data_IF_166009794895
#
_entry.id   IF_166009794895
#
_cell.length_a   1.000
_cell.length_b   1.000
_cell.length_c   1.000
_cell.angle_alpha   90.00
_cell.angle_beta   90.00
_cell.angle_gamma   90.00
#
_symmetry.space_group_name_H-M   'P 1'
#
loop_
_entity.id
_entity.type
_entity.pdbx_description
1 polymer ?
#
# COMPACT_ATOMS: atom_id res chain seq x y z
N UNK A 1 25.14 -18.76 -16.34
CA UNK A 1 23.21 -18.63 -15.43
C UNK A 1 23.51 -18.81 -14.70
N UNK A 2 24.57 -19.38 -13.75
CA UNK A 2 24.31 -19.70 -12.29
C UNK A 2 24.53 -18.10 -11.67
N UNK A 3 25.53 -17.87 -11.99
CA UNK A 3 25.48 -16.11 -11.47
C UNK A 3 24.44 -14.68 -11.65
N UNK A 4 23.84 -15.00 -12.59
CA UNK A 4 22.76 -14.19 -13.10
C UNK A 4 21.57 -14.56 -11.58
N UNK A 5 21.17 -16.03 -11.72
CA UNK A 5 19.79 -16.17 -10.80
C UNK A 5 20.20 -16.31 -9.25
N UNK A 6 21.84 -16.58 -9.05
CA UNK A 6 21.95 -16.53 -7.90
C UNK A 6 22.18 -14.38 -7.36
N UNK A 7 22.51 -13.92 -8.10
CA UNK A 7 22.27 -12.47 -8.00
C UNK A 7 21.10 -11.44 -7.92
N UNK A 8 20.05 -12.62 -9.06
CA UNK A 8 18.24 -12.39 -8.62
C UNK A 8 17.76 -12.46 -7.44
N UNK A 9 17.86 -14.40 -6.91
CA UNK A 9 17.84 -14.33 -5.53
C UNK A 9 17.93 -13.63 -4.16
N UNK A 10 19.34 -13.20 -4.20
CA UNK A 10 20.29 -12.00 -3.43
C UNK A 10 19.25 -10.65 -3.27
N UNK A 11 19.01 -10.33 -4.24
CA UNK A 11 18.57 -9.33 -4.42
C UNK A 11 16.23 -9.49 -4.07
N UNK A 12 16.01 -10.42 -4.25
CA UNK A 12 15.13 -10.64 -4.00
C UNK A 12 14.66 -10.68 -2.67
N UNK A 13 15.64 -11.80 -2.10
CA UNK A 13 15.65 -11.87 -0.75
C UNK A 13 15.81 -10.00 0.18
N UNK A 14 16.95 -9.60 -0.30
CA UNK A 14 17.35 -8.15 0.27
C UNK A 14 15.71 -7.46 0.16
N UNK A 15 15.17 -7.09 -0.90
CA UNK A 15 14.02 -6.53 -1.15
C UNK A 15 12.49 -7.07 -0.20
N UNK A 16 12.61 -8.73 0.13
CA UNK A 16 11.56 -9.03 0.87
C UNK A 16 11.98 -8.37 2.49
N UNK A 17 13.13 -8.21 2.57
CA UNK A 17 13.48 -7.80 3.96
C UNK A 17 13.23 -6.26 4.15
N UNK A 18 13.61 -5.38 3.16
CA UNK A 18 13.41 -3.54 2.73
C UNK A 18 11.39 -3.71 3.12
N UNK A 19 10.89 -4.52 2.71
CA UNK A 19 9.32 -4.49 2.62
C UNK A 19 9.00 -4.44 4.19
N UNK A 20 9.67 -5.62 4.92
CA UNK A 20 9.30 -5.82 6.49
C UNK A 20 9.46 -4.05 7.17
N UNK A 21 11.35 -3.95 6.90
CA UNK A 21 11.59 -2.81 7.27
C UNK A 21 10.67 -1.54 6.96
N UNK A 22 10.41 -1.30 5.92
CA UNK A 22 9.43 -0.29 5.37
C UNK A 22 8.24 -0.31 6.16
N UNK A 23 7.83 -1.25 6.43
CA UNK A 23 6.28 -0.98 7.00
C UNK A 23 6.20 -1.62 8.09
N UNK A 24 7.52 -1.76 9.12
CA UNK A 24 7.42 -1.29 10.54
C UNK A 24 7.76 0.36 10.64
N UNK A 25 8.46 0.76 9.74
CA UNK A 25 8.61 2.57 9.52
C UNK A 25 7.61 3.00 9.10
N UNK A 26 6.90 2.28 8.46
CA UNK A 26 5.47 3.27 7.90
C UNK A 26 4.54 2.99 9.25
N UNK A 27 4.43 2.29 9.87
CA UNK A 27 3.56 1.63 11.13
C UNK A 27 4.30 2.50 12.43
N UNK A 28 5.27 2.92 12.86
CA UNK A 28 6.46 3.40 13.78
C UNK A 28 6.29 5.12 13.30
N UNK A 29 6.57 5.16 12.38
CA UNK A 29 6.68 6.79 11.39
C UNK A 29 4.96 7.38 11.96
N UNK A 30 3.99 7.06 11.38
CA UNK A 30 2.31 7.33 11.78
C UNK A 30 2.21 7.73 13.44
N UNK A 31 2.89 6.93 14.08
CA UNK A 31 3.03 6.58 16.01
C UNK A 31 3.47 7.25 16.69
N UNK A 32 4.52 7.96 15.85
CA UNK A 32 5.83 8.65 16.33
C UNK A 32 5.18 9.97 15.66
N UNK A 33 5.23 10.48 14.38
CA UNK A 33 4.27 11.76 14.29
C UNK A 33 2.81 12.59 14.98
N UNK A 34 2.28 11.21 15.34
CA UNK A 34 1.12 11.49 16.16
C UNK A 34 1.43 11.66 17.53
N UNK A 35 2.24 10.76 18.11
CA UNK A 35 2.52 11.35 19.59
C UNK A 35 3.73 12.90 19.44
N UNK A 36 3.88 13.31 18.39
CA UNK A 36 4.92 14.60 18.24
C UNK A 36 4.29 15.40 17.82
N UNK A 37 3.16 15.61 17.42
CA UNK A 37 2.48 16.85 16.92
C UNK A 37 1.34 16.96 18.19
N UNK A 38 1.77 18.60 18.41
CA UNK A 38 0.42 19.37 19.49
C UNK A 38 -0.36 19.67 18.34
N UNK A 39 -1.68 20.52 19.29
CA UNK A 39 -2.96 20.10 18.89
C UNK A 39 -3.12 21.41 17.59
N UNK A 40 -1.75 22.76 17.79
CA UNK A 40 -1.67 23.41 16.76
C UNK A 40 -1.20 23.49 15.78
N UNK A 41 0.04 21.81 15.65
CA UNK A 41 0.81 21.62 14.43
C UNK A 41 -0.66 20.76 13.65
N UNK A 42 -1.45 20.31 14.28
CA UNK A 42 -2.35 19.33 13.88
C UNK A 42 -3.81 20.12 13.04
N UNK A 43 -3.93 21.29 13.89
CA UNK A 43 -4.39 22.17 13.30
C UNK A 43 -4.08 22.84 12.24
N UNK A 44 -2.65 23.38 12.18
CA UNK A 44 -2.07 24.02 10.96
C UNK A 44 -2.00 22.86 9.35
N UNK A 45 -1.79 21.76 10.24
CA UNK A 45 -1.27 20.62 8.85
C UNK A 45 -2.93 20.30 8.32
N UNK A 46 -4.28 20.50 8.93
CA UNK A 46 -5.36 19.88 8.49
C UNK A 46 -5.71 21.41 7.93
N UNK A 47 -5.50 22.47 7.92
CA UNK A 47 -5.80 24.09 7.81
C UNK A 47 -7.16 24.58 8.29
N UNK A 48 -7.32 24.21 9.50
CA UNK A 48 -8.40 24.47 10.68
C UNK A 48 -8.10 25.45 11.68
N UNK A 49 -9.26 25.93 12.30
CA UNK A 49 -9.04 26.86 13.31
C UNK A 49 -8.64 26.06 14.53
N UNK A 50 -8.29 26.67 15.17
CA UNK A 50 -7.10 25.84 16.67
C UNK A 50 -8.26 25.06 17.48
N UNK A 51 -8.25 23.89 17.91
CA UNK A 51 -8.40 22.78 17.96
C UNK A 51 -8.54 22.45 19.45
N UNK A 52 -9.45 21.87 20.05
CA UNK A 52 -9.29 21.54 21.66
C UNK A 52 -9.87 19.97 21.69
N UNK A 53 -8.41 19.40 21.50
CA UNK A 53 -8.47 17.53 21.73
C UNK A 53 -8.88 17.52 23.23
N UNK A 54 -10.12 16.55 23.50
CA UNK A 54 -9.93 15.71 24.67
C UNK A 54 -9.26 14.51 24.46
N UNK A 55 -9.41 13.44 25.34
CA UNK A 55 -8.67 12.84 25.45
C UNK A 55 -9.03 11.86 24.53
N UNK A 56 -11.03 10.89 24.40
CA UNK A 56 -11.54 10.39 23.96
C UNK A 56 -11.71 10.91 22.45
N UNK A 57 -11.55 12.28 21.70
CA UNK A 57 -11.24 12.45 20.27
C UNK A 57 -9.61 12.53 19.98
N UNK A 58 -8.87 12.60 20.96
CA UNK A 58 -7.29 11.97 20.53
C UNK A 58 -7.34 10.88 19.83
N UNK A 59 -7.57 10.10 20.55
CA UNK A 59 -7.37 8.06 20.38
C UNK A 59 -8.38 7.86 18.48
N UNK A 60 -9.73 8.55 18.73
CA UNK A 60 -10.89 7.97 18.10
C UNK A 60 -9.46 8.61 16.78
N UNK A 61 -9.26 9.69 16.76
CA UNK A 61 -7.98 10.99 15.28
C UNK A 61 -7.18 9.70 15.03
N UNK A 62 -6.58 9.52 16.01
CA UNK A 62 -5.51 8.07 15.83
C UNK A 62 -5.92 7.39 15.12
N UNK A 63 -7.17 6.51 15.53
CA UNK A 63 -7.44 4.86 15.17
C UNK A 63 -8.16 5.27 13.48
N UNK A 64 -8.63 6.88 13.20
CA UNK A 64 -8.63 7.26 11.73
C UNK A 64 -7.18 6.95 10.66
N UNK A 65 -6.51 8.18 11.69
CA UNK A 65 -5.11 8.45 11.07
C UNK A 65 -4.58 7.48 10.45
N UNK A 66 -4.62 5.80 11.59
CA UNK A 66 -3.21 4.85 11.19
C UNK A 66 -3.92 3.89 10.59
N UNK A 67 -5.18 4.40 9.94
CA UNK A 67 -5.71 3.03 9.28
C UNK A 67 -5.12 3.10 7.38
N UNK A 68 -4.64 4.31 7.04
CA UNK A 68 -4.24 4.13 5.89
C UNK A 68 -2.65 3.27 5.81
N UNK A 69 -2.16 3.71 6.75
CA UNK A 69 -0.77 3.07 6.88
C UNK A 69 -0.95 1.93 7.54
N UNK A 70 -2.05 1.21 7.66
CA UNK A 70 -2.08 -0.30 7.89
C UNK A 70 -2.63 -1.14 6.71
N UNK A 71 -3.43 -0.08 5.92
CA UNK A 71 -3.69 -0.67 4.33
C UNK A 71 -2.05 -0.86 3.76
N UNK A 72 -1.27 0.46 3.98
CA UNK A 72 0.04 0.64 2.64
C UNK A 72 0.73 -0.74 3.73
N UNK A 73 1.00 -0.82 4.90
CA UNK A 73 1.80 -2.16 5.72
C UNK A 73 1.09 -3.43 4.84
N UNK A 74 -0.24 -3.80 4.89
CA UNK A 74 -0.50 -5.35 4.57
C UNK A 74 -0.26 -5.04 3.09
N UNK A 75 -0.18 -4.27 2.35
CA UNK A 75 0.22 -4.06 0.66
C UNK A 75 2.27 -4.60 0.65
N UNK A 76 2.40 -4.10 1.72
CA UNK A 76 4.04 -4.19 1.95
C UNK A 76 4.26 -5.77 2.25
N UNK A 77 3.69 -6.36 2.33
CA UNK A 77 3.59 -7.73 3.33
C UNK A 77 2.96 -8.84 2.22
N UNK A 78 2.44 -8.07 1.45
CA UNK A 78 2.04 -9.01 0.09
C UNK A 78 2.80 -9.45 -0.72
N UNK A 79 3.42 -7.55 -1.17
CA UNK A 79 4.57 -7.97 -2.84
C UNK A 79 5.83 -8.70 -1.69
N UNK A 80 6.04 -8.79 -0.44
CA UNK A 80 7.04 -9.16 0.24
C UNK A 80 7.13 -10.68 -0.16
N UNK A 81 5.51 -11.59 -0.23
CA UNK A 81 5.63 -12.90 -0.62
C UNK A 81 6.07 -13.27 -1.91
N UNK A 82 5.87 -12.11 -2.45
CA UNK A 82 5.93 -12.27 -4.38
C UNK A 82 7.72 -12.28 -4.07
N UNK A 83 8.74 -11.48 -4.05
CA UNK A 83 9.94 -11.33 -3.91
C UNK A 83 10.68 -12.68 -3.18
N UNK A 84 9.53 -13.13 -1.86
CA UNK A 84 10.38 -14.58 -1.56
C UNK A 84 9.83 -15.69 -2.87
N UNK A 85 8.80 -15.71 -3.37
CA UNK A 85 8.89 -16.80 -4.81
C UNK A 85 9.93 -16.81 -5.83
N UNK A 86 10.27 -15.39 -6.40
CA UNK A 86 11.30 -14.62 -7.42
C UNK A 86 12.56 -15.23 -6.40
N UNK A 87 13.12 -15.43 -4.95
CA UNK A 87 14.10 -15.90 -4.60
C UNK A 87 14.16 -17.42 -4.62
N UNK A 88 13.08 -18.19 -5.22
CA UNK A 88 12.93 -19.60 -5.24
C UNK A 88 13.23 -19.60 -6.84
N UNK A 89 12.95 -19.08 -7.53
CA UNK A 89 12.50 -18.83 -9.09
C UNK A 89 11.34 -19.26 -10.06
N UNK A 90 10.59 -18.59 -9.09
CA UNK A 90 8.59 -19.13 -9.35
C UNK A 90 8.12 -17.98 -9.75
N UNK A 91 8.74 -17.20 -10.84
CA UNK A 91 8.27 -15.96 -11.68
C UNK A 91 7.22 -15.74 -11.83
N UNK A 92 6.48 -16.70 -12.30
CA UNK A 92 5.06 -16.61 -12.83
C UNK A 92 3.86 -17.32 -12.27
N UNK A 93 4.48 -17.56 -10.63
CA UNK A 93 3.60 -18.39 -10.16
C UNK A 93 2.21 -17.36 -9.67
N UNK A 94 1.24 -18.07 -9.27
CA UNK A 94 -0.21 -17.45 -9.03
C UNK A 94 -0.27 -16.94 -7.64
N UNK A 95 0.82 -17.27 -6.98
CA UNK A 95 1.66 -16.16 -5.40
C UNK A 95 1.85 -14.89 -5.75
N UNK A 96 2.72 -14.61 -6.67
CA UNK A 96 3.26 -13.53 -7.32
C UNK A 96 2.30 -13.27 -7.87
N UNK A 97 1.79 -13.13 -8.83
CA UNK A 97 1.04 -12.32 -9.74
C UNK A 97 -0.15 -11.83 -8.38
N UNK A 98 -0.58 -12.44 -7.88
CA UNK A 98 -1.74 -12.02 -6.83
C UNK A 98 -1.06 -11.35 -5.42
N UNK A 99 0.34 -11.41 -5.19
CA UNK A 99 1.18 -10.59 -4.24
C UNK A 99 0.89 -9.26 -4.84
N UNK A 100 1.73 -8.90 -6.29
CA UNK A 100 1.63 -8.13 -6.77
C UNK A 100 -0.02 -7.19 -7.20
N UNK A 101 -0.82 -7.87 -7.80
CA UNK A 101 -2.44 -7.44 -7.80
C UNK A 101 -2.80 -6.71 -6.25
N UNK A 102 -2.68 -7.43 -5.10
CA UNK A 102 -2.88 -7.02 -3.52
C UNK A 102 -2.15 -5.85 -3.44
N UNK A 103 -0.80 -5.81 -3.49
CA UNK A 103 -0.15 -4.59 -2.91
C UNK A 103 -0.51 -3.18 -4.04
N UNK A 104 -0.62 -3.35 -5.04
CA UNK A 104 -0.91 -2.21 -6.36
C UNK A 104 -2.84 -1.78 -5.36
N UNK A 105 -3.85 -2.98 -5.19
CA UNK A 105 -4.89 -2.44 -4.92
C UNK A 105 -4.81 -1.81 -3.56
N UNK A 106 -3.79 -1.96 -2.97
CA UNK A 106 -3.65 -1.69 -1.35
C UNK A 106 -3.07 -0.11 -1.12
N UNK A 107 -2.43 0.01 -1.93
CA UNK A 107 -1.57 1.36 -2.42
C UNK A 107 -2.84 2.31 -2.65
N UNK A 108 -3.62 1.91 -4.16
CA UNK A 108 -5.01 2.96 -4.10
C UNK A 108 -5.55 3.20 -3.50
N UNK A 109 -6.04 1.81 -2.36
CA UNK A 109 -7.16 1.84 -1.44
C UNK A 109 -6.59 2.95 -0.25
N UNK A 110 -5.53 3.22 -0.03
CA UNK A 110 -4.91 3.39 1.08
C UNK A 110 -4.59 5.20 0.34
N UNK A 111 -4.62 5.61 -0.25
CA UNK A 111 -5.46 6.85 -1.07
C UNK A 111 -6.17 7.65 -0.97
N UNK A 112 -7.26 6.14 -1.22
CA UNK A 112 -8.64 6.56 -1.07
C UNK A 112 -9.20 6.74 0.13
N UNK A 113 -8.59 5.59 0.92
CA UNK A 113 -9.01 6.08 2.51
C UNK A 113 -8.45 7.26 3.13
N UNK A 114 -7.40 7.89 2.89
CA UNK A 114 -7.08 8.92 3.35
C UNK A 114 -7.00 10.23 2.89
N UNK A 115 -8.06 10.09 1.60
CA UNK A 115 -8.96 11.31 0.79
C UNK A 115 -10.12 11.30 1.21
N UNK A 116 -11.05 10.40 1.99
CA UNK A 116 -12.01 10.25 3.19
C UNK A 116 -11.99 10.55 4.50
N UNK A 117 -10.97 9.41 4.78
CA UNK A 117 -10.63 10.27 6.30
C UNK A 117 -9.94 11.37 6.47
N UNK A 118 -9.99 12.22 6.12
CA UNK A 118 -9.42 13.16 6.18
C UNK A 118 -10.10 14.38 6.88
N UNK A 119 -11.08 14.72 5.52
CA UNK A 119 -12.11 15.30 5.81
C UNK A 119 -13.14 15.16 7.15
N UNK A 120 -13.05 13.37 7.36
CA UNK A 120 -13.82 13.11 8.44
C UNK A 120 -13.04 13.80 9.54
N UNK A 121 -11.76 13.40 9.78
CA UNK A 121 -11.19 13.81 11.51
C UNK A 121 -11.25 15.33 11.29
N UNK A 122 -11.07 16.01 10.00
CA UNK A 122 -11.56 17.86 10.12
C UNK A 122 -13.01 18.06 10.62
N UNK A 123 -14.04 17.48 10.42
CA UNK A 123 -15.22 18.05 10.58
C UNK A 123 -15.29 17.42 12.56
N UNK A 124 -14.50 16.06 13.06
CA UNK A 124 -15.08 15.56 14.07
C UNK A 124 -13.69 16.73 14.91
N UNK A 125 -12.76 16.96 14.45
CA UNK A 125 -11.91 17.95 15.04
C UNK A 125 -12.56 19.51 14.87
N UNK A 126 -13.59 19.61 14.39
CA UNK A 126 -13.90 21.44 14.38
C UNK A 126 -15.01 21.81 14.58
N UNK A 127 -16.18 20.34 15.14
CA UNK A 127 -17.84 20.38 15.41
C UNK A 127 -18.13 21.02 16.39
N UNK A 128 -17.09 21.21 17.53
CA UNK A 128 -17.29 21.86 18.91
C UNK A 128 -16.78 23.61 18.27
N UNK A 129 -16.35 23.96 16.93
CA UNK A 129 -15.93 25.02 17.22
C UNK A 129 -16.60 26.19 16.72
N UNK A 130 -16.14 27.60 17.53
CA UNK A 130 -16.89 28.67 16.98
C UNK A 130 -16.84 29.12 15.33
N UNK A 131 -16.01 28.87 14.79
CA UNK A 131 -15.76 29.05 13.44
C UNK A 131 -16.66 27.91 12.18
N UNK A 132 -17.59 27.06 12.60
CA UNK A 132 -17.73 26.35 12.22
C UNK A 132 -17.35 24.77 12.08
N UNK A 133 -17.80 23.89 11.24
CA UNK A 133 -17.33 22.25 10.66
C UNK A 133 -16.62 22.48 9.65
N UNK A 134 -15.38 22.41 9.14
CA UNK A 134 -14.55 22.48 8.58
C UNK A 134 -14.70 21.21 7.83
N UNK A 135 -14.40 21.20 6.08
CA UNK A 135 -13.79 19.35 5.52
C UNK A 135 -12.77 20.08 4.88
N UNK A 136 -11.71 19.78 5.45
CA UNK A 136 -10.58 20.08 4.91
C UNK A 136 -10.09 19.15 3.55
N UNK A 137 -10.41 19.14 2.37
CA UNK A 137 -9.75 18.33 1.55
C UNK A 137 -8.01 18.42 0.56
N UNK A 138 -7.46 17.68 1.38
CA UNK A 138 -5.76 17.48 0.87
C UNK A 138 -5.74 16.54 -0.32
N UNK A 139 -5.20 16.96 -1.62
CA UNK A 139 -4.29 15.87 -1.98
C UNK A 139 -2.88 16.51 -1.93
N UNK A 140 -2.27 15.52 -1.67
CA UNK A 140 -0.74 15.91 -2.07
C UNK A 140 0.10 15.14 -3.18
N UNK A 141 1.21 15.64 -3.65
CA UNK A 141 1.76 15.19 -4.58
C UNK A 141 2.22 13.69 -3.95
N UNK A 142 2.42 13.25 -3.16
CA UNK A 142 2.65 12.36 -2.42
C UNK A 142 1.84 11.46 -2.53
N UNK A 143 0.73 11.36 -2.38
CA UNK A 143 -0.37 10.70 -3.07
C UNK A 143 -0.53 10.20 -4.71
N UNK A 144 -0.31 11.47 -5.35
CA UNK A 144 -0.45 10.69 -6.77
C UNK A 144 0.60 10.10 -7.40
N UNK A 145 2.13 10.30 -6.83
CA UNK A 145 2.54 9.30 -6.82
C UNK A 145 2.52 7.42 -6.49
N UNK A 146 1.96 7.45 -4.98
CA UNK A 146 1.51 6.17 -4.73
C UNK A 146 0.52 5.41 -5.35
N UNK A 147 -0.55 6.54 -6.23
CA UNK A 147 -1.64 6.11 -7.46
C UNK A 147 -1.14 5.61 -8.32
N UNK A 148 -0.13 6.18 -9.19
CA UNK A 148 0.67 6.03 -10.25
C UNK A 148 1.59 5.24 -9.84
N UNK A 149 2.31 4.75 -8.79
CA UNK A 149 3.10 3.59 -8.70
C UNK A 149 2.08 2.26 -8.37
N UNK A 150 1.46 2.28 -7.74
CA UNK A 150 0.34 1.08 -7.51
C UNK A 150 -0.62 0.63 -8.48
N UNK A 151 -1.16 2.06 -9.44
CA UNK A 151 -1.81 1.44 -10.74
C UNK A 151 -0.97 1.10 -11.82
N UNK A 152 0.61 1.39 -11.99
CA UNK A 152 1.29 0.82 -12.84
C UNK A 152 1.77 -1.05 -12.08
N UNK A 153 1.91 -0.96 -11.15
CA UNK A 153 2.18 -2.67 -10.41
C UNK A 153 1.13 -3.44 -10.64
N UNK A 154 -0.19 -2.74 -10.55
CA UNK A 154 -1.48 -3.39 -10.50
C UNK A 154 -1.33 -3.79 -12.52
N UNK A 155 -1.32 -3.28 -13.02
CA UNK A 155 -1.73 -3.58 -14.54
C UNK A 155 -0.47 -4.22 -14.83
N UNK A 156 0.66 -4.43 -14.28
CA UNK A 156 1.63 -5.35 -14.79
C UNK A 156 1.32 -6.87 -14.38
N UNK A 157 1.23 -6.73 -12.98
CA UNK A 157 0.35 -8.21 -12.38
C UNK A 157 -0.84 -8.44 -13.45
N UNK A 158 -1.54 -7.62 -13.94
CA UNK A 158 -2.78 -7.93 -14.61
C UNK A 158 -1.86 -8.62 -15.79
N UNK A 159 -0.91 -7.90 -16.73
CA UNK A 159 -0.40 -8.40 -18.12
C UNK A 159 0.84 -9.94 -17.65
N UNK A 160 1.29 -10.25 -16.89
CA UNK A 160 1.62 -11.46 -15.72
C UNK A 160 1.09 -12.34 -16.22
N UNK A 161 -0.56 -11.89 -15.40
CA UNK A 161 -1.59 -13.10 -15.14
C UNK A 161 -2.31 -13.37 -16.41
N UNK A 162 -2.30 -12.49 -17.99
CA UNK A 162 -2.37 -13.16 -19.33
C UNK A 162 -1.72 -13.38 -19.86
N UNK A 163 -0.28 -13.22 -19.67
CA UNK A 163 1.00 -13.91 -20.31
C UNK A 163 1.09 -15.59 -19.55
N UNK A 164 0.68 -15.78 -17.88
CA UNK A 164 0.68 -17.26 -17.65
C UNK A 164 -0.59 -17.96 -18.20
N UNK A 165 -1.86 -17.21 -18.54
CA UNK A 165 -2.40 -18.11 -19.02
C UNK A 165 -2.67 -18.59 -20.51
N UNK A 166 -1.55 -17.49 -21.31
CA UNK A 166 -1.67 -18.22 -22.82
C UNK A 166 -0.25 -19.11 -22.90
N UNK A 167 0.74 -19.11 -21.69
CA UNK A 167 1.69 -19.87 -21.60
C UNK A 167 0.92 -21.90 -21.44
N UNK A 168 -0.06 -21.67 -20.29
CA UNK A 168 -0.75 -22.75 -19.99
C UNK A 168 -1.74 -23.01 -21.10
N UNK A 169 -2.45 -22.85 -22.34
CA UNK A 169 -2.90 -22.82 -22.94
C UNK A 169 -2.28 -23.69 -24.26
N UNK A 170 -0.62 -22.90 -24.35
CA UNK A 170 0.28 -23.27 -25.11
C UNK A 170 0.67 -24.43 -24.28
N UNK A 171 0.74 -24.95 -23.59
CA UNK A 171 1.58 -26.12 -23.04
C UNK A 171 0.24 -27.19 -23.47
N UNK A 172 -1.13 -27.15 -23.16
CA UNK A 172 -2.29 -28.04 -22.97
C UNK A 172 -2.58 -28.33 -24.62
N UNK A 173 -2.29 -27.51 -25.70
CA UNK A 173 -2.58 -28.11 -26.81
C UNK A 173 -1.22 -28.46 -27.38
N UNK A 174 0.13 -28.57 -26.70
CA UNK A 174 1.23 -29.38 -27.25
C UNK A 174 1.12 -30.54 -26.82
N UNK A 175 0.37 -30.76 -25.44
CA UNK A 175 0.08 -32.15 -24.58
C UNK A 175 -1.12 -33.13 -25.82
N UNK A 176 -1.77 -31.70 -26.31
CA UNK A 176 -2.70 -32.55 -27.08
C UNK A 176 -2.38 -33.51 -28.52
N UNK A 177 -1.87 -32.25 -28.62
CA UNK A 177 -1.15 -32.81 -30.58
C UNK A 177 -0.43 -34.16 -30.50
N UNK A 178 0.56 -33.78 -29.32
CA UNK A 178 1.12 -35.07 -28.89
C UNK A 178 0.85 -36.55 -28.65
N UNK A 179 -0.35 -36.29 -27.96
CA UNK A 179 -1.54 -37.37 -27.73
C UNK A 179 -1.75 -38.04 -29.48
N UNK A 180 -1.69 -37.36 -30.15
CA UNK A 180 -2.41 -37.42 -31.96
C UNK A 180 -1.34 -38.44 -32.77
N UNK A 181 -0.21 -38.24 -32.32
CA UNK A 181 0.99 -39.28 -32.71
C UNK A 181 1.56 -40.34 -32.31
#
# INVERSE_FOLDING_TARGET
>A
MNKELALTRRWSTAMAHVCVITAVAFLGGAIWQWNSMSPSDLASWLDVPAIRLDQGRNIAVLLLMILPALINAFGLMQIRSSFLSFARGEMFSPKVILGLQRFGSAGMSAVLASAVLTPVVGFFLTYDSTAGADFPIRIGTGSLTIVVISGFTWTFARILSLTAAIERQNRELAEENAAFI
#
